data_IF_646274692338
#
_entry.id   IF_646274692338
#
_cell.length_a   1.000
_cell.length_b   1.000
_cell.length_c   1.000
_cell.angle_alpha   90.00
_cell.angle_beta   90.00
_cell.angle_gamma   90.00
#
_symmetry.space_group_name_H-M   'P 1'
#
loop_
_entity.id
_entity.type
_entity.pdbx_description
1 polymer ?
#
# COMPACT_ATOMS: atom_id res chain seq x y z
N UNK A 1 0.92 17.55 16.75
CA UNK A 1 2.03 16.67 16.71
C UNK A 1 2.91 17.05 15.24
N UNK A 2 4.58 16.54 15.93
CA UNK A 2 5.38 17.36 14.58
C UNK A 2 5.22 15.87 13.45
N UNK A 3 5.14 16.22 12.13
CA UNK A 3 4.90 15.75 11.00
C UNK A 3 6.39 14.57 11.28
N UNK A 4 5.49 13.00 10.66
CA UNK A 4 6.59 12.08 10.44
C UNK A 4 7.22 12.23 9.77
N UNK A 5 8.11 11.63 9.28
CA UNK A 5 8.81 11.15 7.61
C UNK A 5 8.79 9.89 7.40
N UNK A 6 8.94 9.87 5.76
CA UNK A 6 8.77 8.48 5.32
C UNK A 6 9.89 8.62 4.87
N UNK A 7 10.51 7.30 4.99
CA UNK A 7 12.08 7.25 4.18
C UNK A 7 11.72 6.50 3.54
N UNK A 8 12.14 5.94 2.11
CA UNK A 8 12.20 4.84 1.39
C UNK A 8 13.47 4.66 0.30
N UNK A 9 14.71 5.32 0.44
CA UNK A 9 16.25 5.73 0.09
C UNK A 9 17.03 5.23 1.16
N UNK A 10 18.33 5.78 0.93
CA UNK A 10 19.53 5.71 2.11
C UNK A 10 19.42 5.79 3.27
N UNK A 11 18.23 6.91 3.40
CA UNK A 11 18.11 7.28 5.13
C UNK A 11 17.35 6.28 5.90
N UNK A 12 16.57 4.58 5.45
CA UNK A 12 16.52 4.10 5.59
C UNK A 12 17.67 3.07 6.90
N UNK A 13 18.80 2.97 6.03
CA UNK A 13 19.81 2.71 6.74
C UNK A 13 20.35 3.48 8.03
N UNK A 14 20.52 3.11 8.84
CA UNK A 14 21.06 4.08 10.17
C UNK A 14 22.24 4.15 10.34
N UNK A 15 23.29 3.26 10.00
CA UNK A 15 24.78 3.48 9.48
C UNK A 15 25.23 4.56 8.62
N UNK A 16 24.19 4.19 7.45
CA UNK A 16 24.47 5.34 6.68
C UNK A 16 24.11 6.90 7.10
N UNK A 17 23.23 6.85 7.69
CA UNK A 17 22.72 8.09 8.24
C UNK A 17 23.44 8.97 9.53
N UNK A 18 23.92 7.94 10.27
CA UNK A 18 24.50 7.73 11.32
C UNK A 18 26.34 8.86 10.60
N UNK A 19 26.28 8.00 9.45
CA UNK A 19 27.77 8.37 8.87
C UNK A 19 27.39 9.35 8.35
N UNK A 20 26.84 10.08 7.84
CA UNK A 20 26.65 11.20 6.91
C UNK A 20 26.20 12.65 7.77
N UNK A 21 25.35 12.24 9.58
CA UNK A 21 25.69 13.22 10.19
C UNK A 21 27.02 13.66 11.01
N UNK A 22 27.58 12.57 11.20
CA UNK A 22 28.77 12.50 11.73
C UNK A 22 30.16 13.27 10.69
N UNK A 23 30.02 12.99 9.83
CA UNK A 23 30.68 14.08 8.40
C UNK A 23 29.95 15.35 8.39
N UNK A 24 29.15 15.79 8.70
CA UNK A 24 28.25 17.31 8.56
C UNK A 24 27.72 17.87 9.62
N UNK A 25 28.57 17.65 10.96
CA UNK A 25 28.52 18.17 12.48
C UNK A 25 26.49 18.03 12.47
N UNK A 26 26.01 17.25 11.95
CA UNK A 26 24.35 17.00 12.71
C UNK A 26 24.41 15.68 14.11
N UNK A 27 23.39 15.63 14.48
CA UNK A 27 23.59 14.39 15.72
C UNK A 27 22.33 13.17 14.72
N UNK A 28 23.25 12.46 14.98
CA UNK A 28 22.23 10.79 14.54
C UNK A 28 21.50 10.66 15.05
N UNK A 29 21.05 11.03 16.55
CA UNK A 29 19.90 10.37 17.29
C UNK A 29 18.40 11.74 16.62
N UNK A 30 18.65 12.37 16.11
CA UNK A 30 17.94 13.94 15.22
C UNK A 30 16.48 13.15 14.63
N UNK A 31 16.74 11.63 14.33
CA UNK A 31 15.38 10.92 13.93
C UNK A 31 15.25 9.58 14.53
N UNK A 32 14.19 9.33 14.65
CA UNK A 32 14.47 8.21 15.10
C UNK A 32 13.23 6.95 14.87
N UNK A 33 13.91 5.53 14.10
CA UNK A 33 12.33 4.78 13.66
C UNK A 33 11.60 4.52 13.70
N UNK A 34 10.05 4.72 13.57
CA UNK A 34 8.95 4.18 14.34
C UNK A 34 8.75 3.13 14.10
N UNK A 35 8.30 2.43 12.66
CA UNK A 35 7.60 1.53 11.82
C UNK A 35 7.63 0.94 10.84
N UNK A 36 7.56 -0.24 10.12
CA UNK A 36 7.45 -0.60 8.82
C UNK A 36 6.49 0.49 8.22
N UNK A 37 6.35 0.70 7.21
CA UNK A 37 4.99 2.15 6.28
C UNK A 37 5.23 1.51 4.94
N UNK A 38 4.36 1.49 3.76
CA UNK A 38 4.10 1.81 2.12
C UNK A 38 3.70 2.73 1.83
N UNK A 39 4.04 3.49 0.87
CA UNK A 39 3.34 4.62 0.13
C UNK A 39 2.42 4.00 -1.03
N UNK A 40 1.13 4.28 -1.29
CA UNK A 40 0.37 3.76 -2.19
C UNK A 40 0.75 4.54 -3.01
N UNK A 41 0.43 3.61 -4.42
CA UNK A 41 0.01 4.77 -5.79
C UNK A 41 1.39 5.38 -6.34
N UNK A 42 2.72 4.62 -5.83
CA UNK A 42 3.66 4.87 -6.41
C UNK A 42 4.71 3.66 -6.94
N UNK A 43 5.87 3.99 -7.26
CA UNK A 43 7.10 3.05 -7.70
C UNK A 43 8.35 3.83 -7.49
N UNK A 44 9.43 2.91 -7.05
CA UNK A 44 10.70 3.36 -7.25
C UNK A 44 11.21 3.42 -8.98
N UNK A 45 11.96 4.86 -8.73
CA UNK A 45 12.50 5.04 -9.86
C UNK A 45 13.87 5.60 -9.30
N UNK A 46 15.06 5.67 -10.18
CA UNK A 46 16.50 5.91 -9.82
C UNK A 46 16.34 7.29 -11.21
N UNK A 47 15.91 8.15 -11.07
CA UNK A 47 15.56 9.58 -11.85
C UNK A 47 16.68 10.52 -11.17
N UNK A 48 17.63 10.69 -10.95
CA UNK A 48 18.56 11.76 -10.40
C UNK A 48 19.88 11.06 -10.41
N UNK A 49 20.81 11.94 -10.92
CA UNK A 49 22.08 11.88 -10.57
C UNK A 49 22.70 12.84 -9.31
N UNK A 50 22.98 11.33 -8.02
CA UNK A 50 23.83 12.22 -6.90
C UNK A 50 25.09 11.44 -6.68
N UNK A 51 25.87 13.39 -7.02
CA UNK A 51 27.17 13.41 -6.73
C UNK A 51 28.10 13.17 -6.16
N UNK A 52 27.25 12.71 -5.04
CA UNK A 52 27.99 12.15 -3.74
C UNK A 52 28.45 10.23 -3.84
N UNK A 53 27.12 9.76 -4.41
CA UNK A 53 26.90 8.52 -4.43
C UNK A 53 27.68 7.89 -5.71
N UNK A 54 28.08 9.00 -6.79
CA UNK A 54 28.49 8.82 -8.31
C UNK A 54 27.51 8.05 -9.01
N UNK A 55 26.38 8.16 -9.04
CA UNK A 55 25.39 7.51 -10.01
C UNK A 55 23.86 7.83 -9.01
N UNK A 56 22.66 7.25 -9.73
CA UNK A 56 21.63 7.01 -9.53
C UNK A 56 21.31 7.45 -8.18
N UNK A 57 20.45 7.96 -7.53
CA UNK A 57 19.68 8.03 -6.14
C UNK A 57 18.48 7.67 -6.45
N UNK A 58 17.56 7.12 -5.33
CA UNK A 58 16.36 7.04 -5.43
C UNK A 58 15.05 8.19 -6.04
N UNK A 59 14.12 8.25 -6.14
CA UNK A 59 12.68 8.77 -6.49
C UNK A 59 11.96 8.30 -6.42
N UNK A 60 10.56 8.31 -6.28
CA UNK A 60 9.13 7.60 -6.45
C UNK A 60 8.51 8.26 -7.47
N UNK A 61 7.84 7.74 -8.33
CA UNK A 61 7.31 8.06 -9.56
C UNK A 61 5.83 7.26 -9.13
N UNK A 62 4.65 8.82 -9.97
CA UNK A 62 3.33 7.40 -9.87
C UNK A 62 2.92 6.04 -10.57
N UNK A 63 2.77 5.59 -9.75
CA UNK A 63 2.07 4.48 -10.55
C UNK A 63 1.04 3.78 -9.46
N UNK A 64 -0.61 3.76 -10.22
CA UNK A 64 -1.83 3.84 -9.49
C UNK A 64 -1.88 1.83 -9.83
N UNK A 65 -1.70 1.39 -8.23
CA UNK A 65 -2.17 -0.06 -7.58
C UNK A 65 -0.53 -0.46 -7.15
N UNK A 66 0.35 0.33 -7.46
CA UNK A 66 1.80 -0.16 -7.13
C UNK A 66 1.67 0.59 -5.54
N UNK A 67 3.06 0.06 -4.70
CA UNK A 67 3.46 1.09 -3.38
C UNK A 67 4.95 1.07 -3.47
N UNK A 68 5.46 1.74 -2.73
CA UNK A 68 6.94 1.58 -2.54
C UNK A 68 7.04 1.42 -0.66
N UNK A 69 8.43 0.35 -0.53
CA UNK A 69 7.85 -0.02 0.54
C UNK A 69 9.18 0.64 1.72
N UNK A 70 8.95 1.20 2.89
CA UNK A 70 9.63 2.24 3.43
C UNK A 70 9.01 2.45 4.61
N UNK A 71 9.78 3.24 5.60
CA UNK A 71 9.50 3.08 6.97
C UNK A 71 9.05 4.62 7.75
N UNK A 72 8.51 4.77 8.88
CA UNK A 72 8.26 6.19 9.23
C UNK A 72 9.08 6.07 10.45
N UNK A 73 9.44 7.41 10.85
CA UNK A 73 10.28 8.09 11.40
C UNK A 73 9.58 9.32 12.54
N UNK A 74 10.19 9.35 13.63
CA UNK A 74 10.26 10.71 14.21
C UNK A 74 11.12 11.40 14.17
N UNK A 75 10.93 12.44 13.54
CA UNK A 75 12.29 13.69 13.08
C UNK A 75 12.04 14.78 14.03
N UNK A 76 12.93 15.43 14.75
CA UNK A 76 13.16 16.78 15.27
C UNK A 76 13.67 17.90 14.66
N UNK A 77 13.70 18.93 15.08
CA UNK A 77 13.92 19.81 14.24
C UNK A 77 15.33 19.97 13.54
N UNK A 78 15.97 19.37 14.46
CA UNK A 78 17.77 19.05 13.94
C UNK A 78 17.76 18.24 12.96
N UNK A 79 16.99 16.94 13.17
CA UNK A 79 16.78 15.96 12.30
C UNK A 79 16.13 16.51 10.75
N UNK A 80 15.29 17.29 10.60
CA UNK A 80 14.32 18.05 9.56
C UNK A 80 15.64 18.91 8.86
N UNK A 81 16.82 19.73 9.62
CA UNK A 81 17.64 20.51 9.37
C UNK A 81 18.42 19.21 8.14
N UNK A 82 18.79 18.59 9.05
CA UNK A 82 20.21 17.25 8.29
C UNK A 82 19.08 16.90 7.30
N UNK A 83 18.27 15.83 7.30
CA UNK A 83 17.31 15.64 5.83
C UNK A 83 17.55 16.72 4.96
N UNK A 84 17.16 17.74 5.29
CA UNK A 84 17.01 18.84 4.15
C UNK A 84 18.40 18.77 3.30
N UNK A 85 19.60 19.30 4.19
CA UNK A 85 21.07 19.15 3.61
C UNK A 85 21.51 18.10 2.99
N UNK A 86 21.22 16.69 3.65
CA UNK A 86 21.24 15.28 2.91
C UNK A 86 20.30 15.23 1.24
N UNK A 87 19.32 15.55 1.22
CA UNK A 87 18.69 15.29 0.18
C UNK A 87 18.85 17.24 -0.66
N UNK A 88 19.62 17.79 -0.90
CA UNK A 88 19.69 19.06 -1.50
C UNK A 88 18.66 20.10 -1.48
N UNK A 89 17.61 20.30 -0.54
CA UNK A 89 16.68 21.53 -0.47
C UNK A 89 16.91 22.31 -0.90
N UNK A 90 17.79 23.09 -0.74
CA UNK A 90 18.27 24.19 -0.99
C UNK A 90 19.11 24.39 -2.44
N UNK A 91 19.40 23.72 -2.87
CA UNK A 91 20.44 23.41 -4.65
C UNK A 91 18.99 22.65 -4.97
N UNK A 92 17.30 23.52 -4.63
CA UNK A 92 16.92 22.46 -5.45
C UNK A 92 16.40 20.94 -5.89
N UNK A 93 17.03 20.01 -5.37
CA UNK A 93 17.33 18.81 -5.90
C UNK A 93 16.00 18.00 -5.61
N UNK A 94 15.73 18.01 -4.76
CA UNK A 94 14.40 17.05 -3.68
C UNK A 94 13.56 18.35 -2.82
N UNK A 95 12.34 17.84 -2.68
CA UNK A 95 11.18 18.87 -2.07
C UNK A 95 10.84 17.98 -1.08
N UNK A 96 10.58 18.43 0.02
CA UNK A 96 9.48 17.70 1.48
C UNK A 96 8.28 18.01 0.37
N UNK A 97 7.51 16.70 0.39
CA UNK A 97 6.38 16.84 -0.03
C UNK A 97 5.55 15.77 0.77
N UNK A 98 3.98 16.14 1.09
CA UNK A 98 3.49 15.54 1.70
C UNK A 98 2.61 14.07 1.42
N UNK A 99 2.87 13.08 2.17
CA UNK A 99 2.14 11.76 1.57
C UNK A 99 1.41 11.07 2.93
N UNK A 100 0.62 10.35 1.75
CA UNK A 100 0.20 9.55 2.75
C UNK A 100 0.69 8.06 2.91
N UNK A 101 0.78 6.97 3.88
CA UNK A 101 1.34 5.73 4.18
C UNK A 101 0.48 5.03 4.93
N UNK A 102 0.96 3.68 3.92
CA UNK A 102 0.23 2.54 4.94
C UNK A 102 0.85 1.71 6.26
N UNK A 103 0.75 1.54 7.44
CA UNK A 103 1.45 0.76 8.27
C UNK A 103 0.99 -0.60 8.26
N UNK A 104 1.61 -1.07 8.53
CA UNK A 104 1.72 -3.04 8.68
C UNK A 104 0.07 -3.24 9.02
N UNK A 105 -0.78 -2.77 10.35
CA UNK A 105 -2.12 -3.01 10.45
C UNK A 105 -2.69 -2.18 9.35
N UNK A 106 -2.19 -1.90 8.04
CA UNK A 106 -3.43 -1.49 7.23
C UNK A 106 -4.00 -0.11 7.39
N UNK A 107 -3.77 0.83 8.42
CA UNK A 107 -4.03 2.12 9.26
C UNK A 107 -3.19 2.89 7.91
N UNK A 108 -3.77 4.14 7.73
CA UNK A 108 -3.35 5.73 6.69
C UNK A 108 -2.43 6.20 7.50
N UNK A 109 -1.53 6.96 7.66
CA UNK A 109 -1.28 7.35 8.01
C UNK A 109 -0.49 8.90 7.21
N UNK A 110 -0.64 10.35 7.78
CA UNK A 110 -0.02 11.59 6.80
C UNK A 110 1.14 11.50 7.68
N UNK A 111 2.17 11.70 6.20
CA UNK A 111 3.80 11.90 6.55
C UNK A 111 4.36 13.13 5.69
N UNK A 112 5.50 13.58 6.40
CA UNK A 112 6.61 14.21 4.82
C UNK A 112 7.67 12.98 4.18
N UNK A 113 7.91 13.07 2.70
CA UNK A 113 9.01 12.91 2.60
C UNK A 113 9.38 13.18 1.19
N UNK A 114 10.21 13.18 0.64
CA UNK A 114 11.62 13.64 -0.69
C UNK A 114 11.39 13.18 -1.54
N UNK A 115 10.84 14.03 -2.76
CA UNK A 115 10.65 14.01 -4.10
C UNK A 115 11.64 14.84 -5.10
N UNK A 116 12.23 14.29 -5.75
CA UNK A 116 13.30 15.11 -7.08
C UNK A 116 12.30 15.96 -7.56
N UNK A 117 12.56 17.37 -8.15
CA UNK A 117 12.46 18.62 -8.39
C UNK A 117 12.14 17.88 -9.97
N UNK A 118 11.48 18.81 -10.90
CA UNK A 118 11.14 18.77 -11.95
C UNK A 118 12.37 18.69 -13.19
N UNK A 119 13.09 20.04 -12.54
CA UNK A 119 14.56 20.53 -13.03
C UNK A 119 15.39 19.61 -13.02
N UNK A 120 15.98 18.55 -11.95
CA UNK A 120 16.40 17.56 -11.60
C UNK A 120 16.31 16.07 -12.08
N UNK A 121 14.97 16.30 -12.50
CA UNK A 121 14.30 14.84 -13.22
C UNK A 121 15.45 14.45 -14.40
N UNK A 122 15.95 12.93 -14.11
CA UNK A 122 15.85 12.17 -15.72
C UNK A 122 15.53 10.97 -15.62
N UNK A 123 15.33 10.43 -16.86
CA UNK A 123 14.40 9.43 -17.08
C UNK A 123 14.85 7.92 -16.08
N UNK A 124 16.17 8.21 -16.34
CA UNK A 124 16.71 6.96 -15.51
C UNK A 124 18.80 7.28 -15.50
N UNK A 125 19.20 7.05 -14.39
CA UNK A 125 20.46 6.88 -13.94
C UNK A 125 20.55 5.89 -12.96
N UNK A 126 21.49 5.16 -13.82
CA UNK A 126 22.48 3.77 -13.51
C UNK A 126 22.60 3.84 -11.88
N UNK A 127 22.30 3.20 -10.76
CA UNK A 127 22.70 3.53 -9.19
C UNK A 127 24.30 3.01 -9.22
N UNK A 128 25.01 3.66 -8.27
CA UNK A 128 26.67 2.54 -8.07
C UNK A 128 26.19 0.62 -7.03
N UNK A 129 27.07 -0.21 -7.06
CA UNK A 129 26.52 -0.91 -6.16
C UNK A 129 26.16 -0.74 -4.61
N UNK A 130 27.25 -0.10 -4.17
CA UNK A 130 27.39 0.62 -3.01
C UNK A 130 26.23 1.43 -2.42
N UNK A 131 26.02 2.20 -3.56
CA UNK A 131 24.41 3.02 -3.34
C UNK A 131 23.23 2.05 -3.08
N UNK A 132 23.04 1.23 -4.14
CA UNK A 132 22.13 -0.15 -3.97
C UNK A 132 22.01 -0.99 -2.40
N UNK A 133 23.24 -1.72 -2.11
CA UNK A 133 23.60 -2.36 -1.01
C UNK A 133 23.26 -1.33 0.45
N UNK A 134 23.39 -0.21 0.63
CA UNK A 134 22.90 0.95 1.18
C UNK A 134 21.49 0.83 1.51
N UNK A 135 20.59 0.94 0.79
CA UNK A 135 19.28 1.06 0.29
C UNK A 135 18.56 -0.70 0.80
N UNK A 136 19.12 -1.33 0.37
CA UNK A 136 18.84 -2.85 0.67
C UNK A 136 19.04 -2.70 1.82
N UNK A 137 19.75 -2.91 2.46
CA UNK A 137 20.13 -3.21 3.91
C UNK A 137 18.82 -2.28 4.87
N UNK A 138 18.88 -1.20 4.31
CA UNK A 138 17.85 -0.62 4.92
C UNK A 138 16.49 -1.13 5.01
N UNK A 139 16.32 -1.68 4.02
CA UNK A 139 14.80 -2.57 3.49
C UNK A 139 14.44 -3.47 4.38
N UNK A 140 15.61 -4.28 4.15
CA UNK A 140 15.73 -5.30 5.24
C UNK A 140 15.39 -5.34 6.31
N UNK A 141 16.07 -4.39 7.16
CA UNK A 141 15.97 -4.04 8.82
C UNK A 141 14.53 -4.23 8.67
N UNK A 142 13.56 -3.55 7.85
CA UNK A 142 12.64 -3.04 8.24
C UNK A 142 11.81 -4.73 7.66
N UNK A 143 12.11 -5.37 7.44
CA UNK A 143 11.54 -6.93 6.67
C UNK A 143 10.63 -6.60 5.25
N UNK A 144 11.19 -5.70 4.93
CA UNK A 144 10.81 -5.30 3.51
C UNK A 144 11.41 -6.49 2.23
N UNK A 145 10.43 -6.86 1.50
CA UNK A 145 11.24 -7.57 -0.16
C UNK A 145 11.58 -6.44 -0.57
N UNK A 146 12.89 -6.86 -1.47
CA UNK A 146 13.61 -5.67 -1.85
C UNK A 146 14.31 -6.16 -3.22
N UNK A 147 13.02 -6.82 -4.27
CA UNK A 147 12.60 -6.94 -5.54
C UNK A 147 12.22 -5.74 -6.52
N UNK A 148 11.45 -4.92 -5.58
CA UNK A 148 11.39 -3.91 -6.84
C UNK A 148 12.79 -2.50 -6.98
N UNK A 149 13.44 -2.60 -5.45
CA UNK A 149 14.86 -2.29 -5.34
C UNK A 149 15.79 -2.76 -7.16
N UNK A 150 15.68 -3.72 -7.26
CA UNK A 150 16.38 -4.39 -8.10
C UNK A 150 15.89 -4.73 -9.44
N UNK A 151 14.57 -4.58 -9.61
CA UNK A 151 13.74 -3.91 -10.68
C UNK A 151 14.22 -2.40 -11.08
N UNK A 152 13.86 -1.57 -10.18
CA UNK A 152 14.23 -0.40 -10.80
C UNK A 152 15.77 0.03 -11.02
N UNK A 153 16.78 -0.69 -10.18
CA UNK A 153 18.07 -0.61 -10.36
C UNK A 153 18.36 -0.88 -12.44
N UNK A 154 17.21 -1.56 -12.56
CA UNK A 154 17.95 -2.15 -13.99
C UNK A 154 16.88 -1.20 -14.90
N UNK A 155 16.09 -0.37 -14.87
CA UNK A 155 15.18 0.30 -15.65
C UNK A 155 14.53 -0.51 -15.90
N UNK A 156 13.63 -1.56 -14.90
CA UNK A 156 12.96 -2.97 -15.49
C UNK A 156 11.45 -2.34 -15.03
N UNK A 157 10.17 -2.47 -15.80
CA UNK A 157 8.81 -2.33 -15.00
C UNK A 157 8.79 -3.10 -13.54
N UNK A 158 8.31 -2.95 -12.70
CA UNK A 158 7.32 -3.60 -11.96
C UNK A 158 6.34 -4.16 -12.49
N UNK A 159 6.35 -5.63 -11.77
CA UNK A 159 5.38 -7.07 -12.78
C UNK A 159 3.90 -6.74 -11.49
N UNK A 160 3.36 -6.59 -12.35
CA UNK A 160 1.62 -5.97 -11.82
C UNK A 160 1.56 -7.31 -10.63
N UNK A 161 2.06 -8.72 -11.06
CA UNK A 161 2.21 -9.77 -10.27
C UNK A 161 2.29 -9.61 -8.24
N UNK A 162 3.37 -8.20 -8.54
CA UNK A 162 3.37 -8.37 -7.23
C UNK A 162 2.50 -7.52 -6.43
N UNK A 163 1.23 -7.02 -6.78
CA UNK A 163 0.63 -6.32 -6.03
C UNK A 163 -0.80 -6.69 -6.45
N UNK A 164 -1.26 -7.75 -5.77
CA UNK A 164 -2.94 -8.32 -5.94
C UNK A 164 -3.90 -7.58 -5.18
N UNK A 165 -5.25 -8.14 -5.87
CA UNK A 165 -6.01 -7.38 -5.26
C UNK A 165 -7.10 -9.15 -4.70
N UNK A 166 -7.10 -8.66 -3.70
CA UNK A 166 -8.45 -9.65 -2.73
C UNK A 166 -9.72 -9.17 -2.71
N UNK A 167 -10.37 -9.49 -3.07
CA UNK A 167 -12.30 -9.58 -3.40
C UNK A 167 -12.88 -10.67 -2.48
N UNK A 168 -13.81 -9.84 -1.53
CA UNK A 168 -15.12 -10.57 -1.08
C UNK A 168 -16.30 -10.47 -0.97
N UNK A 169 -17.08 -9.93 -2.32
CA UNK A 169 -18.12 -9.17 -2.59
C UNK A 169 -18.45 -9.29 -3.90
N UNK A 170 -19.62 -8.28 -3.71
CA UNK A 170 -19.93 -8.21 -5.15
C UNK A 170 -18.92 -8.60 -6.75
N UNK A 171 -17.98 -8.60 -6.28
CA UNK A 171 -16.75 -8.44 -7.43
C UNK A 171 -16.20 -10.00 -7.52
N UNK A 172 -16.77 -10.94 -6.93
CA UNK A 172 -16.47 -12.53 -6.84
C UNK A 172 -17.14 -12.73 -8.39
N UNK A 173 -16.14 -13.98 -8.63
CA UNK A 173 -16.56 -14.38 -9.89
C UNK A 173 -18.10 -15.49 -9.96
N UNK A 174 -19.30 -14.98 -10.38
CA UNK A 174 -20.66 -14.91 -10.17
C UNK A 174 -21.36 -14.22 -9.64
N UNK A 175 -20.62 -13.36 -8.94
CA UNK A 175 -21.93 -12.07 -8.25
C UNK A 175 -22.20 -10.92 -9.10
N UNK A 176 -22.79 -10.96 -8.54
CA UNK A 176 -23.52 -9.10 -9.21
C UNK A 176 -22.56 -8.11 -10.12
N UNK A 177 -21.54 -7.86 -9.46
CA UNK A 177 -20.99 -6.69 -10.25
C UNK A 177 -19.32 -7.94 -10.95
N UNK A 178 -19.33 -8.63 -11.12
CA UNK A 178 -18.39 -9.75 -11.23
C UNK A 178 -17.51 -9.16 -13.24
N UNK A 179 -18.99 -8.81 -13.68
CA UNK A 179 -18.41 -8.77 -15.34
C UNK A 179 -17.22 -6.99 -15.34
N UNK A 180 -17.70 -6.22 -14.01
CA UNK A 180 -16.82 -4.86 -14.47
C UNK A 180 -15.45 -5.23 -14.29
N UNK A 181 -14.76 -6.35 -13.71
CA UNK A 181 -13.30 -6.77 -13.60
C UNK A 181 -13.18 -7.73 -14.65
N UNK A 182 -14.12 -8.96 -14.85
CA UNK A 182 -14.04 -9.85 -15.91
C UNK A 182 -13.37 -9.42 -17.14
N UNK A 183 -13.43 -8.23 -17.60
CA UNK A 183 -12.45 -7.39 -18.60
C UNK A 183 -10.89 -7.17 -18.90
N UNK A 184 -10.33 -7.46 -17.54
CA UNK A 184 -9.07 -7.22 -17.22
C UNK A 184 -8.51 -8.98 -17.29
N UNK A 185 -7.54 -8.39 -17.84
CA UNK A 185 -6.45 -9.79 -18.07
C UNK A 185 -5.71 -10.29 -16.72
N UNK A 186 -5.79 -12.03 -16.21
CA UNK A 186 -5.12 -11.86 -14.89
C UNK A 186 -4.28 -12.73 -15.17
N UNK A 187 -3.37 -12.68 -14.48
CA UNK A 187 -2.06 -13.99 -14.36
C UNK A 187 -2.48 -14.91 -13.40
N UNK A 188 -3.27 -14.60 -12.55
CA UNK A 188 -3.88 -15.67 -11.50
C UNK A 188 -4.83 -15.42 -10.67
N UNK A 189 -5.80 -16.01 -10.14
CA UNK A 189 -6.79 -15.69 -9.68
C UNK A 189 -7.13 -17.49 -9.05
N UNK A 190 -7.04 -17.09 -6.80
CA UNK A 190 -7.02 -18.32 -6.46
C UNK A 190 -7.98 -18.07 -5.14
N UNK A 191 -8.88 -19.18 -4.61
CA UNK A 191 -9.35 -18.42 -3.33
C UNK A 191 -8.40 -18.22 -2.37
N UNK A 192 -8.67 -17.36 -1.45
CA UNK A 192 -7.81 -17.17 -0.25
C UNK A 192 -8.94 -16.60 0.44
N UNK A 193 -7.83 -16.36 1.79
CA UNK A 193 -8.32 -16.12 3.55
C UNK A 193 -7.91 -15.04 3.85
N UNK A 194 -8.80 -13.85 4.92
CA UNK A 194 -8.04 -13.08 5.27
C UNK A 194 -8.43 -12.83 6.38
N UNK A 195 -7.87 -11.75 7.35
CA UNK A 195 -8.66 -11.50 8.69
C UNK A 195 -8.98 -10.52 8.90
N UNK A 196 -10.81 -10.80 9.33
CA UNK A 196 -11.74 -9.59 9.26
C UNK A 196 -12.80 -10.13 9.43
N UNK A 197 -13.73 -9.14 9.63
CA UNK A 197 -15.26 -9.62 9.75
C UNK A 197 -16.05 -8.63 8.65
N UNK A 198 -16.74 -9.81 7.99
CA UNK A 198 -18.07 -9.11 7.11
C UNK A 198 -19.23 -8.37 7.86
N UNK A 199 -19.71 -7.70 7.05
CA UNK A 199 -21.03 -7.01 7.63
C UNK A 199 -22.05 -6.95 6.38
N UNK A 200 -22.75 -7.33 6.81
CA UNK A 200 -24.18 -7.11 5.36
C UNK A 200 -24.65 -5.56 5.48
N UNK A 201 -24.64 -4.77 4.63
CA UNK A 201 -25.47 -4.01 4.41
C UNK A 201 -26.86 -4.04 3.68
N UNK A 202 -27.73 -3.12 4.01
CA UNK A 202 -29.04 -2.68 3.15
C UNK A 202 -29.15 -2.04 1.87
N UNK A 203 -27.96 -2.34 1.32
CA UNK A 203 -27.90 -2.19 0.21
C UNK A 203 -26.76 -3.58 -0.55
N UNK A 204 -27.05 -4.16 -1.32
CA UNK A 204 -27.05 -5.60 -1.91
C UNK A 204 -25.06 -5.88 -2.28
N UNK A 205 -24.31 -5.19 -1.19
CA UNK A 205 -22.88 -5.52 -0.78
C UNK A 205 -22.64 -5.65 0.67
N UNK A 206 -21.13 -6.40 0.72
CA UNK A 206 -21.19 -6.02 1.98
C UNK A 206 -20.09 -5.15 2.19
N UNK A 207 -19.57 -5.55 3.37
CA UNK A 207 -18.40 -4.37 3.69
C UNK A 207 -17.61 -5.10 5.02
N UNK A 208 -16.19 -4.46 5.03
CA UNK A 208 -15.36 -5.64 5.72
C UNK A 208 -14.11 -4.52 6.69
N UNK A 209 -14.52 -4.89 7.92
CA UNK A 209 -13.41 -4.41 8.95
C UNK A 209 -12.58 -5.82 8.97
N UNK A 210 -11.12 -4.86 8.83
CA UNK A 210 -9.81 -5.26 9.67
C UNK A 210 -9.24 -4.98 10.70
N UNK A 211 -10.25 -3.91 10.78
CA UNK A 211 -9.02 -2.87 12.55
C UNK A 211 -10.15 -3.36 13.75
N UNK A 212 -11.17 -4.42 13.77
CA UNK A 212 -12.01 -5.13 14.78
C UNK A 212 -10.87 -6.30 15.23
N UNK A 213 -11.34 -7.10 16.28
CA UNK A 213 -10.94 -8.21 16.71
C UNK A 213 -10.29 -8.73 16.19
N UNK A 214 -9.12 -9.25 15.43
CA UNK A 214 -8.28 -10.10 14.67
C UNK A 214 -8.96 -11.15 14.93
N UNK A 215 -8.97 -12.16 16.38
CA UNK A 215 -8.43 -12.83 16.84
C UNK A 215 -9.50 -14.29 16.13
N UNK A 216 -10.37 -13.77 15.69
CA UNK A 216 -11.60 -15.10 15.56
C UNK A 216 -12.07 -15.43 13.90
N UNK A 217 -11.78 -14.16 13.16
CA UNK A 217 -13.09 -14.30 11.90
C UNK A 217 -11.97 -14.34 10.75
N UNK A 218 -12.34 -15.17 10.00
CA UNK A 218 -11.59 -15.39 8.42
C UNK A 218 -12.83 -15.01 7.45
N UNK A 219 -12.29 -14.12 6.48
CA UNK A 219 -12.86 -13.67 5.09
C UNK A 219 -12.38 -14.57 4.16
N UNK A 220 -13.55 -14.93 3.47
CA UNK A 220 -13.41 -15.98 1.89
C UNK A 220 -13.61 -14.63 0.73
N UNK A 221 -12.70 -15.04 0.13
CA UNK A 221 -12.13 -14.00 -1.15
C UNK A 221 -11.76 -14.25 -2.20
N UNK A 222 -11.45 -13.82 -2.80
CA UNK A 222 -10.32 -14.36 -3.91
C UNK A 222 -8.92 -13.14 -4.15
N UNK A 223 -8.25 -13.97 -4.21
CA UNK A 223 -6.46 -13.55 -4.54
C UNK A 223 -6.70 -12.89 -5.94
N UNK A 224 -6.80 -11.85 -6.48
CA UNK A 224 -6.89 -12.07 -7.94
C UNK A 224 -5.03 -11.06 -8.66
N UNK A 225 -4.39 -11.95 -9.26
CA UNK A 225 -3.51 -10.72 -9.83
C UNK A 225 -3.48 -10.60 -11.65
N UNK A 226 -3.16 -8.95 -11.49
CA UNK A 226 -4.11 -8.95 -12.81
C UNK A 226 -2.65 -8.31 -13.46
N UNK A 227 -2.61 -8.23 -15.26
CA UNK A 227 -1.42 -8.38 -15.85
C UNK A 227 -1.49 -6.64 -16.32
N UNK A 228 -2.48 -5.92 -15.47
CA UNK A 228 -2.96 -4.34 -15.68
C UNK A 228 -3.24 -3.94 -14.46
N UNK A 229 -2.36 -4.18 -13.53
CA UNK A 229 -3.06 -3.62 -11.99
C UNK A 229 -3.52 -1.95 -11.76
N UNK A 230 -3.15 -1.33 -12.55
CA UNK A 230 -3.22 0.42 -12.72
C UNK A 230 -4.71 0.71 -13.29
N UNK A 231 -5.29 -0.26 -14.05
CA UNK A 231 -6.45 -0.32 -14.93
C UNK A 231 -7.37 -0.96 -13.98
N UNK A 232 -7.35 -2.41 -13.43
CA UNK A 232 -7.74 -2.82 -12.66
C UNK A 232 -8.31 -1.91 -11.17
N UNK A 233 -7.15 -1.79 -10.91
CA UNK A 233 -7.37 0.05 -9.41
C UNK A 233 -8.40 0.57 -9.55
N UNK A 234 -7.74 1.09 -11.04
CA UNK A 234 -9.01 2.17 -11.31
C UNK A 234 -10.53 2.35 -11.88
N UNK A 235 -10.77 1.37 -11.79
CA UNK A 235 -11.92 0.89 -12.33
C UNK A 235 -12.66 0.50 -10.99
N UNK A 236 -11.85 -0.52 -9.80
CA UNK A 236 -12.11 -1.11 -8.76
C UNK A 236 -12.62 0.02 -7.81
N UNK A 237 -11.85 1.15 -7.80
CA UNK A 237 -11.44 2.78 -7.30
C UNK A 237 -13.14 3.36 -7.34
N UNK A 238 -13.19 3.31 -8.31
CA UNK A 238 -15.25 3.79 -8.89
C UNK A 238 -16.21 3.18 -8.13
N UNK A 239 -16.05 2.00 -8.60
CA UNK A 239 -17.10 1.00 -7.68
C UNK A 239 -17.15 0.56 -6.83
N UNK A 240 -15.67 0.74 -6.09
CA UNK A 240 -15.85 1.09 -4.13
C UNK A 240 -16.15 2.39 -3.71
N UNK A 241 -16.56 3.56 -4.50
CA UNK A 241 -16.34 4.98 -4.26
C UNK A 241 -15.44 5.86 -3.46
N UNK A 242 -14.26 5.09 -4.06
CA UNK A 242 -13.04 5.28 -3.25
C UNK A 242 -12.20 6.39 -4.14
N UNK A 243 -12.63 7.82 -3.53
CA UNK A 243 -11.92 9.01 -4.30
C UNK A 243 -9.99 9.73 -4.08
N UNK A 244 -9.48 8.62 -3.33
CA UNK A 244 -8.53 8.88 -2.86
C UNK A 244 -8.25 8.81 -1.79
N UNK A 245 -6.90 8.92 -0.62
CA UNK A 245 -6.41 8.36 0.50
C UNK A 245 -6.51 9.58 0.80
N UNK A 246 -7.39 9.74 2.04
CA UNK A 246 -7.37 10.91 3.05
C UNK A 246 -9.28 11.11 2.47
N UNK A 247 -9.52 10.81 1.53
CA UNK A 247 -10.82 11.59 1.24
C UNK A 247 -11.80 10.91 2.11
N UNK A 248 -13.01 12.25 2.58
CA UNK A 248 -13.41 11.88 3.97
C UNK A 248 -15.31 11.26 3.02
N UNK A 249 -15.19 11.82 1.89
CA UNK A 249 -16.29 11.09 1.16
C UNK A 249 -16.45 9.45 0.63
N UNK A 250 -15.40 8.97 0.63
CA UNK A 250 -15.20 7.82 0.47
C UNK A 250 -15.70 6.70 1.36
N UNK A 251 -16.60 5.54 0.52
CA UNK A 251 -17.47 4.63 1.53
C UNK A 251 -16.77 3.52 1.77
N UNK A 252 -15.92 3.28 0.69
CA UNK A 252 -14.48 2.35 1.13
C UNK A 252 -13.31 3.04 1.07
N UNK A 253 -12.52 2.85 1.88
CA UNK A 253 -11.12 2.92 2.24
C UNK A 253 -10.28 1.54 1.41
N UNK A 254 -9.33 2.46 0.42
CA UNK A 254 -8.53 0.94 -0.19
C UNK A 254 -6.88 1.06 0.87
N UNK A 255 -6.82 -0.37 1.16
CA UNK A 255 -5.69 -0.09 2.04
C UNK A 255 -4.89 -1.71 1.49
N UNK A 256 -3.33 -1.81 2.48
CA UNK A 256 -2.85 -2.86 2.15
C UNK A 256 -3.05 -3.86 3.62
N UNK A 257 -3.15 -5.27 3.30
CA UNK A 257 -3.35 -6.42 4.49
C UNK A 257 -2.46 -7.79 3.81
N UNK A 258 -2.84 -8.56 4.55
CA UNK A 258 -2.27 -9.94 4.88
C UNK A 258 -3.00 -10.65 4.30
N UNK A 259 -3.25 -11.37 3.08
CA UNK A 259 -3.79 -12.89 2.72
C UNK A 259 -2.96 -13.67 2.69
N UNK A 260 -4.01 -14.85 2.73
CA UNK A 260 -3.31 -16.11 2.43
C UNK A 260 -4.43 -17.42 2.01
N UNK A 261 -3.69 -17.65 1.03
CA UNK A 261 -4.25 -18.64 -0.39
C UNK A 261 -4.99 -20.03 0.75
N UNK A 262 -4.00 -20.64 1.69
CA UNK A 262 -4.37 -21.40 2.48
C UNK A 262 -4.36 -21.15 3.88
N UNK A 263 -4.62 -21.84 4.97
CA UNK A 263 -4.79 -21.43 6.17
C UNK A 263 -3.07 -22.02 6.82
N UNK A 264 -2.87 -22.52 5.72
CA UNK A 264 -1.02 -23.24 6.02
C UNK A 264 -0.11 -22.47 5.13
N UNK A 265 -0.06 -22.02 4.01
CA UNK A 265 0.50 -20.61 3.30
C UNK A 265 0.87 -19.57 4.17
N UNK A 266 2.58 -19.25 3.62
CA UNK A 266 2.76 -17.53 3.87
C UNK A 266 1.70 -16.29 3.40
N UNK A 267 1.31 -15.67 4.31
CA UNK A 267 0.74 -14.49 3.95
C UNK A 267 1.20 -13.56 2.70
N UNK A 268 0.87 -13.35 2.22
CA UNK A 268 0.97 -12.31 0.66
C UNK A 268 0.10 -10.92 1.31
N UNK A 269 0.75 -9.92 0.92
CA UNK A 269 0.12 -8.12 0.36
C UNK A 269 -0.76 -8.07 -0.61
N UNK A 270 -1.68 -8.11 -0.29
CA UNK A 270 -2.62 -7.23 -1.10
C UNK A 270 -3.59 -6.08 -0.81
N UNK A 271 -3.79 -5.56 -1.88
CA UNK A 271 -5.20 -4.38 -1.89
C UNK A 271 -6.55 -5.10 -1.45
N UNK A 272 -6.95 -4.25 -0.44
CA UNK A 272 -8.26 -4.52 -0.02
C UNK A 272 -9.06 -3.06 -0.03
N UNK A 273 -10.65 -3.27 -0.45
CA UNK A 273 -11.21 -2.56 0.51
C UNK A 273 -11.99 -2.83 1.65
N UNK A 274 -11.69 -1.81 2.38
CA UNK A 274 -12.27 -1.39 3.78
C UNK A 274 -13.33 -0.50 3.99
N UNK A 275 -14.36 -0.79 5.04
CA UNK A 275 -15.56 0.19 5.46
C UNK A 275 -14.60 1.68 6.22
N UNK A 276 -14.89 2.83 5.25
CA UNK A 276 -14.26 3.80 5.62
C UNK A 276 -15.04 4.43 6.85
N UNK A 277 -15.49 3.90 7.08
CA UNK A 277 -16.60 4.72 8.42
C UNK A 277 -17.35 3.52 9.36
N UNK A 278 -16.60 3.00 10.75
CA UNK A 278 -16.91 1.63 10.93
C UNK A 278 -18.32 1.65 12.02
N UNK A 279 -18.82 3.17 12.52
CA UNK A 279 -19.46 3.34 12.95
C UNK A 279 -20.86 2.83 12.33
N UNK A 280 -20.93 2.64 10.88
CA UNK A 280 -22.02 1.90 9.76
C UNK A 280 -22.43 0.74 9.99
N UNK A 281 -21.28 0.11 10.68
CA UNK A 281 -21.44 -1.63 10.93
C UNK A 281 -22.53 -1.87 11.34
N UNK A 282 -23.31 -3.45 10.78
CA UNK A 282 -24.12 -3.57 11.81
C UNK A 282 -24.06 -4.93 11.17
N UNK A 283 -25.12 -5.91 11.28
CA UNK A 283 -25.39 -7.76 10.97
C UNK A 283 -24.39 -7.80 10.44
N UNK A 284 -23.34 -8.60 11.05
CA UNK A 284 -22.41 -9.31 10.83
C UNK A 284 -22.77 -10.29 10.46
N UNK A 285 -21.96 -10.58 9.20
CA UNK A 285 -21.76 -12.36 8.69
C UNK A 285 -20.79 -13.33 9.11
N UNK A 286 -21.18 -14.04 10.45
CA UNK A 286 -20.85 -15.09 10.87
C UNK A 286 -19.54 -16.35 10.33
N UNK A 287 -20.33 -16.48 8.80
CA UNK A 287 -19.53 -17.22 7.97
C UNK A 287 -18.12 -16.66 7.41
N UNK A 288 -18.21 -15.23 7.18
CA UNK A 288 -16.80 -14.61 6.72
C UNK A 288 -16.92 -15.05 5.41
N UNK A 289 -18.39 -15.27 4.72
CA UNK A 289 -18.56 -15.51 3.11
C UNK A 289 -19.82 -15.20 2.87
N UNK A 290 -18.78 -14.23 1.91
CA UNK A 290 -20.59 -13.12 1.10
C UNK A 290 -21.41 -14.39 0.18
N UNK A 291 -20.63 -15.36 -0.47
CA UNK A 291 -21.57 -16.17 -1.60
C UNK A 291 -22.83 -16.76 -0.41
N UNK A 292 -22.14 -17.79 0.69
CA UNK A 292 -23.16 -18.31 1.66
C UNK A 292 -24.19 -17.39 2.06
N UNK A 293 -23.68 -16.15 2.24
CA UNK A 293 -24.65 -15.30 3.22
C UNK A 293 -25.86 -15.07 1.72
N UNK A 294 -25.46 -14.69 0.82
CA UNK A 294 -26.58 -14.03 -0.13
C UNK A 294 -27.17 -15.08 -0.85
N UNK A 295 -26.59 -16.11 -0.89
CA UNK A 295 -27.20 -17.46 -1.41
C UNK A 295 -28.85 -17.37 0.03
N UNK A 296 -28.28 -17.81 1.15
CA UNK A 296 -29.27 -18.19 2.15
C UNK A 296 -30.56 -17.13 2.32
N UNK A 297 -29.97 -15.52 1.64
CA UNK A 297 -30.87 -14.68 1.82
C UNK A 297 -31.74 -14.39 0.77
N UNK A 298 -31.39 -14.94 -0.87
CA UNK A 298 -32.15 -15.45 -1.95
C UNK A 298 -33.39 -16.57 -1.61
N UNK A 299 -32.45 -17.37 -0.62
CA UNK A 299 -33.83 -18.32 -0.52
C UNK A 299 -35.01 -18.27 0.35
N UNK A 300 -34.74 -17.18 1.39
CA UNK A 300 -35.47 -17.03 2.32
C UNK A 300 -36.76 -16.02 1.80
N UNK A 301 -36.21 -14.86 0.80
CA UNK A 301 -36.87 -14.03 -0.06
C UNK A 301 -37.95 -14.67 -0.96
N UNK A 302 -37.16 -16.01 -1.30
CA UNK A 302 -38.48 -17.10 -2.27
C UNK A 302 -39.48 -17.71 -1.69
N UNK A 303 -38.98 -17.84 -0.34
CA UNK A 303 -39.74 -18.49 0.80
C UNK A 303 -40.61 -18.23 1.81
N UNK A 304 -40.70 -16.31 1.14
CA UNK A 304 -41.68 -15.93 2.37
C UNK A 304 -42.93 -15.56 1.46
N UNK A 305 -44.22 -15.95 2.50
CA UNK A 305 -45.56 -15.98 1.98
C UNK A 305 -45.97 -14.43 1.74
N UNK A 306 -45.51 -13.44 2.62
CA UNK A 306 -46.21 -12.23 2.52
C UNK A 306 -45.45 -11.28 0.99
N UNK A 307 -44.62 -11.67 0.16
CA UNK A 307 -44.35 -11.06 -1.27
C UNK A 307 -44.61 -11.87 -1.88
N UNK A 308 -45.97 -13.02 -1.92
CA UNK A 308 -47.01 -13.38 -2.73
C UNK A 308 -48.22 -13.37 -2.71
N UNK A 309 -48.92 -11.91 -1.85
CA UNK A 309 -50.06 -11.76 -1.50
C UNK A 309 -50.12 -10.55 -2.47
#
# INVERSE_FOLDING_TARGET
>A
MEPLYFAYGSNLDIDDWAEFCNRHNFDPNSIEAIQPARMPDYELGFNVFSRTRGGGALNIKSRKGGWVNGALFRVNQNGWNALDFKEGVNDDIYRRTRCCVIDSTGNLISAITYVVTDLNYVEFVKPTQHYQDVVEKGLRRFRHDTSDLYLAAQNRPLTSTQYPLFIYGTLLEGESRSHQIARFSKSSSEEALMRGTLYATDRDYPMLDIFGDPSTNLVKGQLIAFDDISSAISCTDLIEDFFGFENANNEFARTISQVRVTETTDPVLAWVYVVSQRERLRNPIPSGCWRTFNLRRSHNLINDPSLNA
#
